data_IF_544563466290
#
_entry.id   IF_544563466290
#
_cell.length_a   1.000
_cell.length_b   1.000
_cell.length_c   1.000
_cell.angle_alpha   90.00
_cell.angle_beta   90.00
_cell.angle_gamma   90.00
#
_symmetry.space_group_name_H-M   'P 1'
#
loop_
_entity.id
_entity.type
_entity.pdbx_description
1 polymer ?
#
# COMPACT_ATOMS: atom_id res chain seq x y z
N UNK A 1 4.99 8.19 -9.72
CA UNK A 1 3.93 7.86 -11.04
C UNK A 1 4.61 7.33 -12.18
N UNK A 2 5.01 6.32 -12.16
CA UNK A 2 5.44 5.50 -13.45
C UNK A 2 7.05 6.12 -12.90
N UNK A 3 7.88 5.90 -14.51
CA UNK A 3 9.49 6.24 -14.79
C UNK A 3 9.57 7.55 -15.27
N UNK A 4 10.17 8.44 -15.02
CA UNK A 4 10.06 9.76 -14.99
C UNK A 4 10.41 10.00 -16.97
N UNK A 5 9.98 10.96 -17.57
CA UNK A 5 9.85 10.97 -18.57
C UNK A 5 10.66 13.00 -19.08
N UNK A 6 11.54 12.72 -19.57
CA UNK A 6 12.55 13.91 -20.06
C UNK A 6 11.76 15.15 -21.06
N UNK A 7 10.71 14.52 -21.35
CA UNK A 7 10.09 15.34 -22.77
C UNK A 7 8.57 16.06 -21.62
N UNK A 8 8.40 15.92 -20.74
CA UNK A 8 8.00 16.61 -19.70
C UNK A 8 8.61 17.73 -18.76
N UNK A 9 8.05 18.71 -18.28
CA UNK A 9 8.07 19.83 -17.24
C UNK A 9 8.91 18.79 -16.00
N UNK A 10 10.25 20.00 -15.75
CA UNK A 10 10.97 19.04 -14.09
C UNK A 10 9.63 19.06 -13.21
N UNK A 11 8.96 19.99 -12.82
CA UNK A 11 8.05 19.53 -11.82
C UNK A 11 6.36 19.29 -12.27
N UNK A 12 6.45 18.82 -13.51
CA UNK A 12 5.36 17.70 -13.93
C UNK A 12 5.21 16.06 -12.76
N UNK A 13 4.11 15.84 -12.40
CA UNK A 13 3.92 14.58 -11.17
C UNK A 13 4.94 13.37 -11.98
N UNK A 14 4.99 13.22 -13.19
CA UNK A 14 6.02 11.97 -13.44
C UNK A 14 7.33 12.19 -13.11
N UNK A 15 7.63 13.66 -13.00
CA UNK A 15 9.05 13.59 -12.87
C UNK A 15 9.25 14.22 -11.35
N UNK A 16 8.46 14.25 -10.61
CA UNK A 16 8.72 14.69 -9.44
C UNK A 16 8.60 13.48 -8.63
N UNK A 17 9.95 13.65 -7.65
CA UNK A 17 10.93 12.42 -6.78
C UNK A 17 9.48 12.74 -5.62
N UNK A 18 8.74 11.30 -4.98
CA UNK A 18 8.38 11.71 -3.66
C UNK A 18 9.20 11.32 -2.62
N UNK A 19 9.65 11.36 -1.09
CA UNK A 19 10.58 10.80 -0.28
C UNK A 19 9.77 9.44 0.43
N UNK A 20 9.95 8.13 0.21
CA UNK A 20 9.71 7.56 1.23
C UNK A 20 10.47 6.38 1.36
N UNK A 21 10.60 6.23 3.01
CA UNK A 21 11.31 5.39 3.71
C UNK A 21 10.63 4.44 5.37
N UNK A 22 10.58 3.16 4.57
CA UNK A 22 9.96 2.03 5.75
C UNK A 22 10.52 0.57 5.62
N UNK A 23 10.49 0.05 7.09
CA UNK A 23 10.67 -0.91 6.77
C UNK A 23 9.96 -2.50 6.39
N UNK A 24 9.95 -3.69 5.70
CA UNK A 24 9.07 -4.39 5.34
C UNK A 24 9.48 -6.00 6.02
N UNK A 25 8.30 -6.92 6.65
CA UNK A 25 8.80 -8.06 6.89
C UNK A 25 8.03 -8.93 6.03
N UNK A 26 8.82 -9.89 4.87
CA UNK A 26 8.14 -10.40 4.02
C UNK A 26 7.61 -11.71 4.45
N UNK A 27 7.09 -12.79 3.77
CA UNK A 27 5.74 -13.56 3.82
C UNK A 27 6.60 -14.61 4.79
N UNK A 28 7.88 -14.77 3.92
CA UNK A 28 8.37 -15.85 4.84
C UNK A 28 9.33 -15.59 6.03
N UNK A 29 9.51 -14.49 6.41
CA UNK A 29 9.38 -13.98 8.03
C UNK A 29 8.59 -14.30 8.81
N UNK A 30 7.18 -14.54 8.32
CA UNK A 30 5.59 -14.30 8.96
C UNK A 30 5.88 -16.19 9.79
N UNK A 31 5.68 -15.85 10.88
CA UNK A 31 5.65 -17.67 11.45
C UNK A 31 4.50 -18.07 10.84
N UNK A 32 4.62 -19.64 10.03
CA UNK A 32 3.62 -20.23 9.89
C UNK A 32 2.45 -20.41 10.09
N UNK A 33 2.38 -21.04 11.64
CA UNK A 33 1.59 -21.18 12.97
C UNK A 33 1.01 -19.87 13.11
N UNK A 34 1.54 -19.00 12.98
CA UNK A 34 0.98 -17.52 13.34
C UNK A 34 -0.31 -16.73 13.48
N UNK A 35 -0.95 -15.93 14.00
CA UNK A 35 -2.35 -15.82 13.86
C UNK A 35 -2.23 -14.98 12.63
N UNK A 36 -1.70 -13.81 12.10
CA UNK A 36 -1.83 -13.02 11.41
C UNK A 36 -1.53 -14.54 9.94
N UNK A 37 -0.88 -15.21 9.69
CA UNK A 37 -1.04 -16.40 8.48
C UNK A 37 -2.35 -17.42 8.42
N UNK A 38 -2.78 -17.84 10.15
CA UNK A 38 -4.08 -17.78 9.75
C UNK A 38 -5.29 -17.29 9.41
N UNK A 39 -5.27 -16.18 9.67
CA UNK A 39 -6.08 -15.16 9.16
C UNK A 39 -6.06 -15.09 8.04
N UNK A 40 -4.67 -14.96 7.49
CA UNK A 40 -4.98 -14.89 5.96
C UNK A 40 -5.35 -15.90 5.07
N UNK A 41 -4.99 -17.08 5.57
CA UNK A 41 -5.39 -18.60 4.75
C UNK A 41 -7.12 -18.70 5.21
N UNK A 42 -7.39 -17.77 5.82
CA UNK A 42 -9.13 -18.26 6.51
C UNK A 42 -9.78 -18.13 4.95
N UNK A 43 -10.25 -18.69 4.56
CA UNK A 43 -11.39 -18.50 3.46
C UNK A 43 -12.59 -17.60 3.77
N UNK A 44 -13.46 -17.89 4.85
CA UNK A 44 -14.47 -16.54 5.27
C UNK A 44 -13.65 -15.57 4.90
N UNK A 45 -13.18 -14.51 5.51
CA UNK A 45 -12.27 -13.38 5.17
C UNK A 45 -11.63 -13.48 3.59
N UNK A 46 -11.41 -13.62 3.13
CA UNK A 46 -11.10 -14.16 1.51
C UNK A 46 -12.35 -13.95 1.08
N UNK A 47 -13.39 -14.85 0.83
CA UNK A 47 -14.97 -14.78 0.88
C UNK A 47 -15.52 -13.38 0.62
N UNK A 48 -15.20 -12.76 1.79
CA UNK A 48 -15.87 -11.53 2.38
C UNK A 48 -15.04 -10.18 1.90
N UNK A 49 -14.22 -10.35 1.32
CA UNK A 49 -13.23 -9.21 0.48
C UNK A 49 -13.47 -9.47 -0.83
N UNK A 50 -13.40 -10.66 -1.40
CA UNK A 50 -14.40 -10.65 -2.95
C UNK A 50 -15.73 -10.51 -2.53
N UNK A 51 -16.06 -10.48 -2.47
CA UNK A 51 -17.93 -9.77 -1.88
C UNK A 51 -17.89 -8.14 -1.69
N UNK A 52 -16.97 -7.73 -1.13
CA UNK A 52 -16.66 -5.98 -1.03
C UNK A 52 -16.75 -5.58 -1.86
N UNK A 53 -15.24 -6.05 -2.85
CA UNK A 53 -14.71 -5.67 -4.03
C UNK A 53 -15.36 -6.33 -5.69
N UNK A 54 -16.88 -7.01 -5.12
CA UNK A 54 -17.68 -6.88 -6.27
C UNK A 54 -16.63 -7.68 -7.89
N UNK A 55 -15.72 -8.29 -7.38
CA UNK A 55 -15.08 -9.14 -8.50
C UNK A 55 -15.03 -10.53 -8.96
N UNK A 56 -14.24 -10.83 -10.07
CA UNK A 56 -13.79 -12.32 -9.75
C UNK A 56 -13.34 -12.70 -8.63
N UNK A 57 -13.50 -14.14 -8.32
CA UNK A 57 -12.85 -15.07 -6.93
C UNK A 57 -11.43 -14.59 -6.88
N UNK A 58 -11.37 -14.48 -5.54
CA UNK A 58 -10.04 -14.18 -5.34
C UNK A 58 -9.33 -15.29 -5.03
N UNK A 59 -7.77 -15.19 -5.00
CA UNK A 59 -6.72 -16.17 -4.89
C UNK A 59 -5.72 -15.92 -3.77
N UNK A 60 -5.30 -16.63 -3.27
CA UNK A 60 -3.94 -15.65 -2.79
C UNK A 60 -3.03 -15.61 -3.72
N UNK A 61 -2.31 -14.11 -3.01
CA UNK A 61 -0.83 -13.82 -3.98
C UNK A 61 0.22 -15.01 -4.02
N UNK A 62 0.78 -15.38 -4.97
CA UNK A 62 1.44 -16.77 -4.99
C UNK A 62 2.59 -16.16 -4.93
N UNK A 63 3.24 -14.70 -4.43
CA UNK A 63 4.46 -14.57 -3.94
C UNK A 63 5.20 -14.72 -2.68
N UNK A 64 6.07 -15.78 -2.59
CA UNK A 64 6.60 -16.47 -1.27
C UNK A 64 7.26 -15.09 -0.34
N UNK A 65 7.60 -13.92 -1.21
CA UNK A 65 8.03 -13.03 -0.24
C UNK A 65 6.52 -11.87 -0.13
N UNK A 66 5.82 -11.60 -0.43
CA UNK A 66 4.53 -10.40 -0.75
C UNK A 66 3.19 -11.10 -0.70
N UNK A 67 2.87 -12.30 -0.49
CA UNK A 67 1.69 -12.72 -0.13
C UNK A 67 0.74 -12.07 0.91
N UNK A 68 1.89 -12.15 1.57
CA UNK A 68 1.44 -11.28 3.14
C UNK A 68 2.36 -10.84 3.93
N UNK A 69 2.50 -9.77 4.12
CA UNK A 69 3.68 -8.73 4.55
C UNK A 69 3.72 -7.61 5.58
N UNK A 70 4.38 -7.28 6.68
CA UNK A 70 3.82 -6.58 7.64
C UNK A 70 5.03 -5.31 7.46
N UNK A 71 4.32 -4.01 7.15
CA UNK A 71 4.87 -2.84 6.65
C UNK A 71 5.40 -2.54 8.28
N UNK A 72 6.39 -1.31 8.46
CA UNK A 72 6.67 -1.32 9.31
C UNK A 72 7.12 0.45 9.11
N UNK A 73 6.77 1.49 9.91
CA UNK A 73 7.39 2.84 9.97
C UNK A 73 8.09 3.28 11.50
N UNK A 74 9.17 3.28 11.70
CA UNK A 74 9.92 3.86 12.97
C UNK A 74 9.64 4.93 12.96
N UNK A 75 10.08 5.75 14.23
CA UNK A 75 10.27 7.49 14.38
C UNK A 75 10.54 8.05 12.91
N UNK A 76 9.96 8.96 12.25
CA UNK A 76 10.76 9.95 11.25
C UNK A 76 10.01 8.91 9.83
N UNK A 77 10.29 7.91 9.61
CA UNK A 77 9.69 7.06 8.62
C UNK A 77 8.39 7.15 8.03
N UNK A 78 8.50 7.33 6.93
CA UNK A 78 6.88 7.75 5.82
C UNK A 78 6.85 7.31 4.60
N UNK A 79 5.76 7.02 4.64
CA UNK A 79 5.18 6.48 2.53
C UNK A 79 4.51 7.50 2.20
N UNK A 80 5.43 8.10 1.05
CA UNK A 80 4.93 9.09 0.60
C UNK A 80 4.06 8.83 -0.39
N UNK A 81 3.35 9.84 -0.79
CA UNK A 81 2.35 9.54 -1.99
C UNK A 81 2.50 8.84 -3.14
N UNK A 82 1.87 7.84 -3.26
CA UNK A 82 1.85 7.00 -4.37
C UNK A 82 0.63 6.57 -4.37
N UNK A 83 0.06 5.35 -5.78
CA UNK A 83 -0.76 4.48 -6.45
C UNK A 83 -0.22 3.59 -6.56
N UNK A 84 -0.89 2.35 -6.20
CA UNK A 84 -0.86 1.09 -6.25
C UNK A 84 -0.61 0.44 -7.43
N UNK A 85 0.07 -0.84 -8.02
CA UNK A 85 -0.24 -1.34 -9.24
C UNK A 85 -1.59 -2.35 -9.60
N UNK A 86 -1.60 -2.45 -7.83
CA UNK A 86 -3.14 -3.34 -7.44
C UNK A 86 -4.08 -2.84 -7.73
N UNK A 87 -5.38 -3.23 -8.20
CA UNK A 87 -6.67 -2.65 -8.33
C UNK A 87 -6.83 -2.23 -6.97
N UNK A 88 -7.11 -3.12 -6.05
CA UNK A 88 -7.28 -3.15 -4.20
C UNK A 88 -6.39 -3.23 -3.29
N UNK A 89 -6.74 -2.78 -2.29
CA UNK A 89 -5.38 -2.69 -0.98
C UNK A 89 -6.03 -3.59 0.43
N UNK A 90 -6.00 -4.44 0.85
CA UNK A 90 -6.39 -5.05 2.01
C UNK A 90 -5.06 -5.08 3.08
N UNK A 91 -5.35 -4.15 4.25
CA UNK A 91 -4.66 -3.39 5.12
C UNK A 91 -5.29 -4.17 6.84
N UNK A 92 -4.65 -4.26 7.79
CA UNK A 92 -4.63 -4.57 8.73
C UNK A 92 -3.80 -4.01 9.64
N UNK A 93 -4.45 -3.07 10.79
CA UNK A 93 -3.91 -2.65 11.32
C UNK A 93 -2.87 -2.92 12.60
N UNK A 94 -1.90 -3.49 12.46
CA UNK A 94 -1.52 -4.53 14.12
C UNK A 94 -1.21 -3.55 15.34
N UNK A 95 -0.09 -2.54 15.03
CA UNK A 95 -0.04 -1.37 15.80
C UNK A 95 0.46 -0.21 15.10
N UNK A 96 -0.41 0.87 16.62
CA UNK A 96 -0.63 2.07 15.64
C UNK A 96 0.62 3.12 16.43
N UNK A 97 1.01 4.04 16.25
CA UNK A 97 1.55 5.04 16.88
C UNK A 97 0.46 5.89 17.84
N UNK A 98 1.58 6.73 18.41
CA UNK A 98 0.53 7.30 19.76
C UNK A 98 0.48 8.89 18.50
N UNK A 99 1.32 8.98 17.55
CA UNK A 99 1.24 10.44 17.11
C UNK A 99 1.95 10.30 14.98
N UNK A 100 1.61 10.96 14.52
CA UNK A 100 1.97 10.43 13.06
C UNK A 100 1.47 9.35 12.57
N UNK A 101 2.49 8.55 11.58
CA UNK A 101 1.84 7.35 11.02
C UNK A 101 0.27 7.62 10.12
N UNK A 102 -0.70 8.55 10.05
CA UNK A 102 -1.70 9.27 9.78
C UNK A 102 -1.71 8.54 8.23
N UNK A 103 -2.63 7.31 7.86
CA UNK A 103 -2.88 7.40 6.35
C UNK A 103 -3.72 7.98 5.66
N UNK A 104 -3.34 9.02 4.73
CA UNK A 104 -3.96 10.05 3.82
C UNK A 104 -4.21 9.70 2.69
N UNK A 105 -5.32 10.00 2.43
CA UNK A 105 -5.95 9.64 0.45
C UNK A 105 -6.54 10.65 0.06
N UNK A 106 -6.39 10.40 -1.14
CA UNK A 106 -7.45 11.59 -2.02
C UNK A 106 -8.22 10.65 -3.29
N UNK A 107 -9.41 10.19 -3.14
CA UNK A 107 -10.43 9.15 -4.21
C UNK A 107 -10.28 9.57 -5.41
N UNK A 108 -10.22 8.20 -5.93
CA UNK A 108 -10.80 8.48 -7.59
C UNK A 108 -9.58 9.23 -8.61
N UNK A 109 -8.11 9.60 -8.12
CA UNK A 109 -7.40 10.48 -8.54
C UNK A 109 -6.85 10.10 -9.90
N UNK A 110 -6.65 8.62 -10.12
CA UNK A 110 -6.18 8.42 -11.42
C UNK A 110 -7.34 8.02 -12.36
N UNK A 111 -7.25 8.18 -13.52
CA UNK A 111 -8.42 8.61 -14.68
C UNK A 111 -7.98 7.05 -15.88
N UNK A 112 -6.68 6.80 -15.52
CA UNK A 112 -6.50 5.56 -16.37
C UNK A 112 -5.92 6.42 -17.71
N UNK A 113 -5.90 7.74 -17.79
CA UNK A 113 -4.93 8.14 -18.91
C UNK A 113 -4.16 9.82 -18.49
N UNK A 114 -3.80 10.70 -19.12
CA UNK A 114 -2.75 11.34 -18.26
C UNK A 114 -3.68 12.68 -17.78
N UNK A 115 -4.71 12.54 -18.18
CA UNK A 115 -5.76 13.67 -17.66
C UNK A 115 -5.63 14.09 -15.84
N UNK A 116 -5.24 12.65 -15.19
CA UNK A 116 -5.34 12.39 -13.17
C UNK A 116 -3.92 13.85 -13.09
N UNK A 117 -3.18 13.66 -13.73
CA UNK A 117 -1.56 14.12 -13.62
C UNK A 117 -1.18 15.84 -12.88
N UNK A 118 -2.48 16.67 -13.59
CA UNK A 118 -2.88 18.15 -12.79
C UNK A 118 -3.28 18.06 -10.76
N UNK A 119 -4.41 17.03 -11.36
CA UNK A 119 -4.96 16.78 -9.78
C UNK A 119 -3.95 16.29 -8.80
N UNK A 120 -3.18 15.22 -9.67
CA UNK A 120 -1.82 14.62 -8.81
C UNK A 120 -0.89 15.71 -8.15
N UNK A 121 -0.44 16.44 -8.99
CA UNK A 121 0.56 17.91 -8.77
C UNK A 121 -0.03 18.54 -7.89
N UNK A 122 -1.22 19.08 -7.75
CA UNK A 122 -2.15 20.19 -6.83
C UNK A 122 -1.87 18.94 -5.03
N UNK A 123 -2.00 17.89 -5.56
CA UNK A 123 -1.84 17.42 -3.84
C UNK A 123 -0.94 16.69 -3.60
N UNK A 124 0.15 16.90 -4.71
CA UNK A 124 2.29 16.98 -4.19
C UNK A 124 2.11 18.03 -3.99
N UNK A 125 2.04 18.92 -4.50
CA UNK A 125 2.19 20.40 -4.06
C UNK A 125 1.34 20.93 -2.47
N UNK A 126 0.38 20.46 -1.86
CA UNK A 126 0.25 20.40 -0.99
C UNK A 126 -1.34 21.35 -1.03
N UNK A 127 -1.72 21.55 -2.06
CA UNK A 127 -2.44 22.66 -2.40
C UNK A 127 -3.80 21.66 -2.25
N UNK A 128 -4.25 20.56 -2.29
CA UNK A 128 -5.73 20.00 -2.22
C UNK A 128 -6.45 20.12 -1.13
N UNK A 129 -7.67 20.53 -1.13
CA UNK A 129 -8.34 20.79 0.17
C UNK A 129 -9.09 19.55 0.22
N UNK A 130 -9.05 18.42 -0.30
CA UNK A 130 -10.16 17.23 -0.38
C UNK A 130 -9.54 16.00 0.72
N UNK A 131 -7.80 16.39 0.83
CA UNK A 131 -6.93 14.97 1.10
C UNK A 131 -8.02 14.36 2.74
N UNK A 132 -8.34 13.48 2.90
CA UNK A 132 -9.02 12.81 3.75
C UNK A 132 -7.99 11.76 4.89
N UNK A 133 -8.01 12.15 6.15
CA UNK A 133 -6.88 11.62 6.97
C UNK A 133 -8.06 9.77 7.69
N UNK A 134 -7.28 9.14 7.75
CA UNK A 134 -7.71 7.31 8.17
C UNK A 134 -6.91 6.89 9.24
N UNK A 135 -7.20 7.29 10.37
CA UNK A 135 -6.76 6.80 11.64
C UNK A 135 -7.47 5.39 12.12
N UNK A 136 -6.81 3.74 11.44
CA UNK A 136 -7.76 2.85 12.09
C UNK A 136 -7.09 2.63 13.34
N UNK A 137 -7.67 1.88 14.48
CA UNK A 137 -6.76 1.34 15.63
C UNK A 137 -6.49 0.20 15.48
N UNK A 138 -6.04 -0.58 16.06
CA UNK A 138 -5.20 -1.91 16.09
C UNK A 138 -6.63 -3.39 16.00
N UNK A 139 -6.36 -3.83 15.14
CA UNK A 139 -7.31 -5.12 14.70
C UNK A 139 -8.81 -3.98 13.59
N UNK A 140 -8.53 -2.97 13.18
CA UNK A 140 -9.14 -2.90 11.98
C UNK A 140 -8.65 -2.69 10.56
N UNK A 141 -9.57 -3.85 9.63
CA UNK A 141 -9.54 -4.30 8.50
C UNK A 141 -9.55 -3.01 7.19
N UNK A 142 -8.95 -2.49 6.47
CA UNK A 142 -9.18 -1.18 5.81
C UNK A 142 -8.84 -2.18 4.22
N UNK A 143 -10.35 -1.89 3.47
CA UNK A 143 -10.43 -1.82 1.67
C UNK A 143 -9.97 -0.61 1.42
N UNK A 144 -9.42 -0.52 0.13
CA UNK A 144 -9.90 0.94 -0.32
C UNK A 144 -8.56 0.41 -2.12
N UNK A 145 -9.46 0.95 -3.16
CA UNK A 145 -8.71 0.49 -4.49
C UNK A 145 -7.57 1.67 -4.57
N UNK A 146 -6.43 0.94 -4.57
CA UNK A 146 -5.35 1.82 -3.89
C UNK A 146 -4.37 2.04 -5.73
N UNK A 147 -5.35 1.32 -6.31
CA UNK A 147 -4.82 2.07 -8.23
C UNK A 147 -5.45 3.20 -8.62
N UNK A 148 -6.74 3.49 -8.05
CA UNK A 148 -7.45 5.07 -8.00
C UNK A 148 -7.21 6.16 -6.48
N UNK A 149 -6.83 5.49 -6.03
CA UNK A 149 -6.80 6.45 -4.88
C UNK A 149 -5.81 6.84 -4.42
N UNK A 150 -4.99 8.19 -4.80
CA UNK A 150 -3.76 8.56 -4.32
C UNK A 150 -3.49 8.64 -3.02
N UNK A 151 -2.27 7.82 -2.13
CA UNK A 151 -2.17 7.86 -0.66
C UNK A 151 -0.98 7.74 -0.34
N UNK A 152 -1.11 8.19 1.05
CA UNK A 152 0.30 8.18 1.89
C UNK A 152 0.36 7.74 3.36
N UNK A 153 1.14 7.75 4.09
CA UNK A 153 1.65 7.46 5.66
C UNK A 153 2.67 8.55 5.89
N UNK A 154 1.72 9.26 6.83
CA UNK A 154 2.50 10.65 7.07
C UNK A 154 3.75 10.08 8.30
N UNK A 155 4.72 11.17 8.10
CA UNK A 155 6.04 10.38 9.50
C UNK A 155 5.63 10.22 10.75
N UNK A 156 6.09 9.28 11.17
CA UNK A 156 5.44 8.87 12.55
C UNK A 156 6.20 9.46 13.67
N UNK A 157 5.71 9.94 14.50
CA UNK A 157 6.11 11.16 15.17
C UNK A 157 7.00 11.03 16.80
N UNK A 158 6.86 9.45 17.16
CA UNK A 158 7.06 9.27 18.22
C UNK A 158 7.69 7.81 18.18
N UNK A 159 8.37 7.16 19.57
CA UNK A 159 9.29 5.91 19.51
C UNK A 159 8.68 4.58 19.18
N UNK A 160 7.37 4.56 19.13
CA UNK A 160 5.96 3.41 19.15
C UNK A 160 5.67 3.27 17.29
N UNK A 161 6.79 2.12 16.89
CA UNK A 161 6.47 1.72 15.86
C UNK A 161 4.57 1.27 15.01
N UNK A 162 4.82 2.04 13.78
CA UNK A 162 3.04 1.85 12.74
C UNK A 162 4.26 0.57 12.72
N UNK A 163 2.80 -0.55 12.96
CA UNK A 163 2.40 -2.29 12.19
C UNK A 163 1.54 -2.50 11.34
N UNK A 164 1.60 -2.74 10.20
CA UNK A 164 0.82 -2.94 9.33
C UNK A 164 0.37 -4.37 8.60
N UNK A 165 -0.26 -4.96 8.55
CA UNK A 165 -0.70 -6.38 7.83
C UNK A 165 -1.16 -6.26 6.47
N UNK A 166 -0.08 -6.26 5.31
CA UNK A 166 -0.85 -6.32 4.08
C UNK A 166 -1.12 -7.49 3.30
N UNK A 167 -2.30 -7.65 3.14
CA UNK A 167 -3.03 -8.93 3.11
C UNK A 167 -3.35 -8.94 1.19
N UNK A 168 -2.04 -9.99 0.66
CA UNK A 168 -2.20 -9.69 -1.08
C UNK A 168 -3.03 -10.85 -1.29
N UNK A 169 -3.88 -10.35 -2.20
CA UNK A 169 -5.18 -11.17 -3.00
C UNK A 169 -4.74 -11.24 -4.60
N UNK A 170 -4.87 -12.27 -5.70
CA UNK A 170 -5.62 -11.47 -6.82
C UNK A 170 -6.30 -12.27 -7.61
N UNK A 171 -6.77 -11.83 -8.27
CA UNK A 171 -7.76 -12.84 -9.49
C UNK A 171 -7.14 -13.78 -10.46
N UNK A 172 -5.47 -13.76 -10.66
CA UNK A 172 -5.49 -14.91 -11.18
C UNK A 172 -4.11 -15.37 -10.56
N UNK A 173 -4.30 -16.93 -10.26
CA UNK A 173 -3.46 -17.86 -9.90
C UNK A 173 -2.03 -17.57 -9.55
N UNK A 174 -0.92 -17.91 -8.62
CA UNK A 174 0.23 -18.30 -8.78
C UNK A 174 0.75 -16.45 -9.40
N UNK A 175 0.24 -15.77 -9.47
CA UNK A 175 0.92 -14.62 -9.86
C UNK A 175 1.80 -14.08 -8.53
N UNK A 176 3.09 -13.45 -9.15
CA UNK A 176 3.81 -13.19 -8.42
C UNK A 176 4.49 -11.47 -9.23
N UNK A 177 4.84 -10.95 -7.90
CA UNK A 177 5.94 -10.21 -7.95
C UNK A 177 7.54 -10.27 -8.98
N UNK A 178 7.66 -9.30 -10.23
CA UNK A 178 8.62 -9.37 -10.83
C UNK A 178 9.93 -9.36 -9.92
N UNK A 179 11.08 -9.70 -10.20
CA UNK A 179 12.17 -10.17 -9.30
C UNK A 179 12.72 -8.85 -8.94
N UNK A 180 12.78 -7.79 -10.43
CA UNK A 180 13.43 -6.96 -9.87
C UNK A 180 12.67 -6.11 -8.54
N UNK A 181 11.05 -6.05 -8.45
CA UNK A 181 10.45 -5.43 -7.84
C UNK A 181 10.32 -5.88 -6.60
N UNK A 182 10.78 -7.28 -6.13
CA UNK A 182 11.44 -8.25 -4.85
C UNK A 182 12.29 -7.60 -4.35
N UNK A 183 13.68 -7.43 -5.26
CA UNK A 183 14.45 -6.58 -4.91
C UNK A 183 14.70 -5.38 -4.13
N UNK A 184 13.24 -4.54 -4.89
CA UNK A 184 13.21 -3.16 -4.10
C UNK A 184 12.70 -3.52 -2.90
N UNK A 185 11.13 -4.17 -2.57
CA UNK A 185 10.59 -4.80 -1.39
C UNK A 185 11.39 -4.95 -0.16
N UNK A 186 11.93 -6.02 -1.17
CA UNK A 186 12.72 -6.63 0.38
C UNK A 186 14.04 -7.06 0.07
N UNK A 187 14.62 -6.37 -0.70
CA UNK A 187 16.37 -6.36 -0.75
C UNK A 187 16.92 -8.04 -1.44
N UNK A 188 15.99 -8.68 -2.03
CA UNK A 188 16.46 -10.54 -2.09
C UNK A 188 14.88 -10.42 -3.27
N UNK A 189 15.39 -12.28 -3.84
CA UNK A 189 14.21 -12.79 -4.61
C UNK A 189 14.22 -14.21 -3.93
N UNK A 190 13.25 -14.76 -4.17
CA UNK A 190 12.95 -16.23 -3.94
C UNK A 190 13.13 -17.15 -5.22
#
# INVERSE_FOLDING_TARGET
MGSPDDTLPEDHARNLQVFSNRGNVSTDRIPDSGPLKTLYAWKPLRDFIGAVLDGPPLCHYGDPLASLMINVNHAGEELGWHLDNSESSVTLMLQQPERGGVFRYVSAVRTDDESEFPAVNHILDGKADDVRDLDPPPGKLVIFCGHRALHCVTSVEDDTSRLVGVLNYSHTPDERMLPFVQRMFHGREA
#
